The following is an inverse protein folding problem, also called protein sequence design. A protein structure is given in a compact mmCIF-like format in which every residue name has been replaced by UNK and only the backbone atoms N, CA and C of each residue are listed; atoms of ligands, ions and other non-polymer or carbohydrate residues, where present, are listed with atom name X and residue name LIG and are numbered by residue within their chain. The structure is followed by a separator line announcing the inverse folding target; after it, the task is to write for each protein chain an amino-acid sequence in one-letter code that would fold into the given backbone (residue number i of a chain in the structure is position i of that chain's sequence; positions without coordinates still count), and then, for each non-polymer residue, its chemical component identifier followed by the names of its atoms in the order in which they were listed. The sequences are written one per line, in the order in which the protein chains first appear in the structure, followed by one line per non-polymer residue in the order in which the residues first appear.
data_IF_057213561367
#
_entry.id   IF_057213561367
#
_cell.length_a   1.000
_cell.length_b   1.000
_cell.length_c   1.000
_cell.angle_alpha   90.00
_cell.angle_beta   90.00
_cell.angle_gamma   90.00
#
_symmetry.space_group_name_H-M   'P 1'
#
loop_
_entity.id
_entity.type
_entity.pdbx_description
1 polymer ?
#
# COMPACT_ATOMS: atom_id res chain seq x y z
N UNK A 1 -54.30 -33.59 19.20
CA UNK A 1 -52.84 -34.10 19.72
C UNK A 1 -52.08 -33.84 20.85
N UNK A 2 -51.70 -34.41 21.35
CA UNK A 2 -52.05 -34.10 22.91
C UNK A 2 -50.13 -35.15 22.60
N UNK A 3 -48.98 -33.68 22.99
CA UNK A 3 -47.42 -34.10 22.51
C UNK A 3 -46.89 -34.31 23.62
N UNK A 4 -46.30 -35.35 23.79
CA UNK A 4 -45.30 -35.96 25.04
C UNK A 4 -44.58 -34.69 25.47
N UNK A 5 -44.28 -35.08 26.83
CA UNK A 5 -42.61 -34.03 27.23
C UNK A 5 -41.45 -35.03 27.18
N UNK A 6 -41.32 -35.77 26.07
CA UNK A 6 -39.95 -36.25 26.09
C UNK A 6 -39.27 -36.13 24.62
N UNK A 7 -40.08 -35.39 23.71
CA UNK A 7 -39.55 -34.81 22.44
C UNK A 7 -38.78 -33.73 22.96
N UNK A 8 -38.43 -33.03 23.74
CA UNK A 8 -37.67 -31.50 24.00
C UNK A 8 -36.27 -31.95 24.51
N UNK A 9 -35.77 -32.91 24.47
CA UNK A 9 -34.46 -33.34 25.17
C UNK A 9 -33.41 -32.95 23.79
N UNK A 10 -32.93 -32.89 22.65
CA UNK A 10 -32.11 -32.94 21.54
C UNK A 10 -32.08 -31.38 20.53
N UNK A 11 -32.08 -30.33 21.01
CA UNK A 11 -31.90 -29.28 20.86
C UNK A 11 -31.11 -28.31 21.20
N UNK A 12 -29.70 -28.63 21.68
CA UNK A 12 -28.67 -27.77 22.22
C UNK A 12 -28.12 -27.14 21.14
N UNK A 13 -28.24 -25.71 20.52
CA UNK A 13 -27.18 -25.28 19.64
C UNK A 13 -25.95 -25.02 20.06
N UNK A 14 -25.15 -25.73 19.29
CA UNK A 14 -23.71 -25.98 19.12
C UNK A 14 -23.19 -24.48 19.02
N UNK A 15 -22.72 -24.10 20.56
CA UNK A 15 -21.86 -23.05 20.56
C UNK A 15 -20.55 -23.18 19.69
N UNK A 16 -21.34 -22.14 18.42
CA UNK A 16 -19.06 -21.74 17.91
C UNK A 16 -18.58 -20.93 18.51
N UNK A 17 -17.77 -21.34 19.19
CA UNK A 17 -16.38 -20.67 19.67
C UNK A 17 -15.75 -19.97 18.40
N UNK A 18 -15.96 -18.91 18.56
CA UNK A 18 -15.56 -18.07 17.31
C UNK A 18 -13.97 -17.98 17.92
N UNK A 19 -13.16 -18.33 17.80
CA UNK A 19 -11.92 -17.47 18.34
C UNK A 19 -11.57 -17.23 17.11
N UNK A 20 -11.00 -15.59 18.35
CA UNK A 20 -10.83 -14.68 17.66
C UNK A 20 -9.43 -14.23 17.75
N UNK A 21 -8.83 -14.50 16.30
CA UNK A 21 -7.41 -14.74 16.28
C UNK A 21 -7.15 -13.34 16.87
N UNK A 22 -6.25 -13.18 18.03
CA UNK A 22 -5.44 -11.91 18.46
C UNK A 22 -4.38 -11.81 17.08
N UNK A 23 -5.03 -10.30 16.84
CA UNK A 23 -3.97 -9.71 15.73
C UNK A 23 -2.98 -9.11 16.84
N UNK A 24 -1.39 -10.27 15.92
CA UNK A 24 -0.21 -9.61 16.46
C UNK A 24 -0.15 -8.01 16.90
N UNK A 25 0.54 -7.55 17.49
CA UNK A 25 0.79 -5.89 17.58
C UNK A 25 1.67 -5.61 16.07
N UNK A 26 0.35 -4.37 15.10
CA UNK A 26 0.85 -3.82 13.72
C UNK A 26 2.53 -3.46 14.39
N UNK A 27 3.91 -4.06 13.56
CA UNK A 27 4.63 -3.68 13.32
C UNK A 27 4.70 -2.38 12.80
N UNK A 28 4.38 -0.78 13.37
CA UNK A 28 5.67 -0.03 12.65
C UNK A 28 6.45 0.09 11.90
N UNK A 29 6.78 -0.50 10.77
CA UNK A 29 8.10 -0.75 10.39
C UNK A 29 8.53 0.71 9.68
N UNK A 30 8.61 1.82 10.70
CA UNK A 30 8.98 3.09 9.96
C UNK A 30 10.51 2.72 9.32
N UNK A 31 10.47 2.45 8.30
CA UNK A 31 11.47 2.15 7.17
C UNK A 31 12.28 3.65 6.82
N UNK A 32 13.06 4.12 7.49
CA UNK A 32 13.64 5.46 7.39
C UNK A 32 15.18 4.40 6.69
N UNK A 33 15.22 4.25 5.70
CA UNK A 33 16.74 4.08 5.51
C UNK A 33 17.95 4.96 5.89
N UNK A 34 18.89 4.68 6.66
CA UNK A 34 19.60 5.34 7.46
C UNK A 34 20.42 6.39 6.25
N UNK A 35 20.36 7.10 5.72
CA UNK A 35 20.63 7.76 4.34
C UNK A 35 19.65 8.69 3.55
N UNK A 36 18.79 8.69 3.79
CA UNK A 36 17.55 9.31 3.40
C UNK A 36 17.03 10.85 4.36
N UNK A 37 18.21 11.33 5.13
CA UNK A 37 17.38 12.59 5.99
C UNK A 37 17.10 13.80 4.84
N UNK A 38 16.28 14.84 5.13
CA UNK A 38 15.64 15.40 4.13
C UNK A 38 17.80 16.40 4.06
N UNK A 39 18.52 16.74 5.14
CA UNK A 39 19.55 17.40 5.09
C UNK A 39 20.60 17.48 3.79
N UNK A 40 20.59 15.28 3.65
CA UNK A 40 21.55 15.16 2.63
C UNK A 40 20.80 15.19 1.36
N UNK A 41 19.96 15.10 1.47
CA UNK A 41 19.08 15.12 -0.20
C UNK A 41 19.38 16.26 -0.90
N UNK A 42 20.08 15.73 -2.50
CA UNK A 42 20.25 16.82 -3.27
C UNK A 42 19.00 17.46 -3.63
N UNK A 43 18.99 18.82 -4.05
CA UNK A 43 17.71 19.38 -4.73
C UNK A 43 17.68 19.11 -6.26
N UNK A 44 16.18 18.44 -6.00
CA UNK A 44 15.50 18.24 -7.43
C UNK A 44 16.24 19.20 -8.53
N UNK A 45 16.42 18.56 -9.85
CA UNK A 45 16.95 18.87 -10.99
C UNK A 45 15.93 18.83 -12.11
N UNK A 46 15.98 20.14 -12.94
CA UNK A 46 15.31 19.56 -14.22
C UNK A 46 16.19 18.89 -15.08
N UNK A 47 15.31 17.44 -14.83
CA UNK A 47 15.60 16.41 -15.98
C UNK A 47 14.37 15.61 -16.44
N UNK A 48 14.39 14.36 -17.21
CA UNK A 48 13.54 13.53 -18.00
C UNK A 48 14.18 12.20 -17.48
N UNK A 49 13.40 11.09 -17.13
CA UNK A 49 13.41 9.90 -16.82
C UNK A 49 13.05 8.82 -17.83
N UNK A 50 14.01 8.08 -18.62
CA UNK A 50 13.10 6.88 -19.49
C UNK A 50 13.00 6.19 -18.93
N UNK A 51 12.06 5.97 -18.96
CA UNK A 51 11.29 4.38 -18.79
C UNK A 51 12.31 2.97 -18.61
N UNK A 52 12.69 2.85 -20.28
CA UNK A 52 13.27 1.74 -20.82
C UNK A 52 14.99 2.01 -19.78
N UNK A 53 15.25 2.58 -19.54
CA UNK A 53 16.67 2.99 -18.98
C UNK A 53 16.87 2.99 -17.24
N UNK A 54 15.49 3.18 -16.37
CA UNK A 54 15.77 2.93 -15.48
C UNK A 54 15.61 1.43 -14.78
N UNK A 55 17.04 1.71 -14.04
CA UNK A 55 17.36 0.65 -13.13
C UNK A 55 16.47 -0.55 -12.47
N UNK A 56 15.77 -2.06 -12.66
CA UNK A 56 15.06 -2.91 -12.22
C UNK A 56 15.41 -3.36 -10.90
N UNK A 57 14.53 -3.30 -9.99
CA UNK A 57 14.54 -4.10 -8.04
C UNK A 57 13.90 -4.69 -8.73
N UNK A 58 13.86 -5.53 -7.65
CA UNK A 58 12.88 -6.97 -7.58
C UNK A 58 12.90 -7.29 -6.08
N UNK A 59 11.67 -7.69 -5.68
CA UNK A 59 11.19 -8.16 -4.28
C UNK A 59 9.91 -8.90 -4.56
N UNK A 60 10.05 -10.48 -4.51
CA UNK A 60 9.40 -11.90 -4.86
C UNK A 60 9.33 -10.89 -6.34
N UNK A 61 8.03 -11.22 -6.40
CA UNK A 61 7.42 -11.31 -8.12
C UNK A 61 7.53 -10.21 -8.15
N UNK A 62 7.61 -9.01 -7.65
CA UNK A 62 7.37 -7.69 -7.58
C UNK A 62 8.16 -6.79 -8.12
N UNK A 63 8.28 -6.00 -8.92
CA UNK A 63 9.35 -5.23 -9.69
C UNK A 63 9.30 -3.57 -9.16
N UNK A 64 10.28 -2.79 -9.34
CA UNK A 64 10.20 -1.23 -8.72
C UNK A 64 11.31 -0.89 -9.73
N UNK A 65 10.93 0.87 -10.15
CA UNK A 65 11.61 1.31 -10.92
C UNK A 65 11.93 2.94 -9.99
N UNK A 66 12.66 3.14 -9.46
CA UNK A 66 13.53 4.32 -8.88
C UNK A 66 13.53 5.43 -10.22
N UNK A 67 12.57 6.52 -9.62
CA UNK A 67 13.15 7.81 -10.51
C UNK A 67 14.12 8.37 -10.11
N UNK A 68 13.48 9.09 -8.91
CA UNK A 68 14.33 10.06 -7.77
C UNK A 68 14.22 9.58 -6.40
N UNK A 69 14.95 10.30 -5.52
CA UNK A 69 14.76 11.18 -4.12
C UNK A 69 15.45 12.07 -3.84
N UNK A 70 15.02 12.85 -3.81
CA UNK A 70 15.44 14.53 -3.49
C UNK A 70 14.64 15.26 -2.65
N UNK A 71 15.19 17.01 -2.57
CA UNK A 71 14.27 17.89 -1.88
C UNK A 71 13.95 18.38 -3.09
N UNK A 72 12.63 19.10 -2.73
CA UNK A 72 12.55 20.79 -3.63
C UNK A 72 12.85 21.84 -3.16
N UNK A 73 12.78 22.69 -4.08
CA UNK A 73 13.56 24.32 -3.54
C UNK A 73 12.75 24.90 -2.52
N UNK A 74 11.70 24.23 -1.80
CA UNK A 74 10.60 24.80 -0.48
C UNK A 74 11.25 23.88 0.21
N UNK A 75 12.28 22.93 0.59
CA UNK A 75 12.38 22.17 1.31
C UNK A 75 11.71 21.45 1.64
N UNK A 76 10.69 20.52 0.73
CA UNK A 76 10.23 19.39 0.61
C UNK A 76 11.02 18.04 0.33
N UNK A 77 10.90 16.77 0.99
CA UNK A 77 11.00 15.28 0.45
C UNK A 77 9.82 15.44 -0.53
N UNK A 78 10.73 14.83 -1.32
CA UNK A 78 9.74 14.65 -2.97
C UNK A 78 10.58 12.81 -3.36
N UNK A 79 9.72 12.11 -4.09
CA UNK A 79 10.15 10.90 -4.41
C UNK A 79 9.20 10.19 -5.32
N UNK A 80 9.63 9.61 -6.39
CA UNK A 80 8.94 8.79 -7.34
C UNK A 80 9.81 8.08 -7.71
N UNK A 81 8.53 6.85 -8.15
CA UNK A 81 9.17 4.95 -8.24
C UNK A 81 7.91 4.77 -9.43
N UNK A 82 7.81 3.48 -10.08
CA UNK A 82 7.37 2.46 -10.49
C UNK A 82 7.03 1.61 -9.71
N UNK A 83 5.79 1.07 -9.45
CA UNK A 83 5.89 -0.23 -9.12
C UNK A 83 5.28 -1.48 -10.25
N UNK A 84 5.32 -2.21 -9.98
CA UNK A 84 5.32 -3.50 -11.48
C UNK A 84 4.64 -4.70 -10.74
N UNK A 85 3.38 -5.30 -10.31
CA UNK A 85 3.04 -5.84 -9.19
C UNK A 85 2.56 -7.21 -9.52
N UNK A 86 2.74 -8.24 -9.02
CA UNK A 86 1.92 -9.64 -9.67
C UNK A 86 0.60 -9.57 -9.56
N UNK A 87 0.15 -10.63 -10.20
CA UNK A 87 -1.53 -10.56 -9.80
C UNK A 87 -1.60 -11.60 -8.25
N UNK A 88 -2.36 -10.64 -7.31
CA UNK A 88 -2.51 -11.13 -6.11
C UNK A 88 -1.44 -11.04 -5.29
N UNK A 89 -0.80 -10.51 -5.78
CA UNK A 89 0.34 -9.52 -4.70
C UNK A 89 -0.09 -8.32 -4.24
N UNK A 90 0.63 -8.19 -3.06
CA UNK A 90 0.54 -6.58 -2.31
C UNK A 90 2.62 -6.39 -2.68
N UNK A 91 2.50 -4.46 -2.84
CA UNK A 91 4.19 -3.86 -2.96
C UNK A 91 4.27 -3.98 -1.33
N UNK A 92 3.87 -3.62 -0.44
CA UNK A 92 3.87 -3.56 1.19
C UNK A 92 3.01 -4.03 1.89
N UNK A 93 3.07 -4.80 3.03
CA UNK A 93 2.35 -4.67 4.39
C UNK A 93 1.53 -3.13 4.41
N UNK A 94 0.65 -2.95 5.31
CA UNK A 94 -0.27 -2.03 5.28
C UNK A 94 0.46 -1.24 6.18
N UNK A 95 1.05 0.11 5.84
CA UNK A 95 1.89 1.14 6.63
C UNK A 95 0.91 2.37 6.73
N UNK A 96 1.80 3.18 7.43
CA UNK A 96 1.51 4.99 7.21
C UNK A 96 2.89 5.81 7.42
N UNK A 97 2.77 7.26 6.75
CA UNK A 97 4.08 8.03 7.33
C UNK A 97 3.35 9.12 6.54
N UNK A 98 3.87 9.75 7.27
CA UNK A 98 3.70 11.69 7.52
C UNK A 98 3.58 12.69 5.62
N UNK A 99 4.65 11.83 4.93
CA UNK A 99 4.23 12.79 3.87
C UNK A 99 3.06 12.07 2.98
N UNK A 100 2.47 13.17 2.21
CA UNK A 100 1.71 12.40 0.93
C UNK A 100 1.59 12.17 -0.24
N UNK A 101 1.14 10.53 -0.33
CA UNK A 101 1.51 9.98 -1.69
C UNK A 101 0.16 10.25 -2.52
N UNK A 102 0.19 10.09 -3.84
CA UNK A 102 -0.54 9.73 -5.13
C UNK A 102 0.15 8.49 -5.90
N UNK A 103 -0.90 8.01 -5.97
CA UNK A 103 -0.34 6.69 -6.67
C UNK A 103 -1.75 6.73 -8.25
N UNK A 104 -0.97 6.60 -9.19
CA UNK A 104 -1.39 6.88 -10.59
C UNK A 104 -1.15 5.68 -11.49
N UNK A 105 -2.46 4.75 -11.56
CA UNK A 105 -2.39 3.40 -12.12
C UNK A 105 -2.22 3.21 -13.76
N UNK A 106 -1.22 3.18 -14.06
CA UNK A 106 -1.12 2.74 -15.72
C UNK A 106 -1.68 1.66 -16.37
N UNK A 107 -1.64 0.41 -15.75
CA UNK A 107 -2.51 -0.81 -16.70
C UNK A 107 -2.50 -1.58 -14.86
N UNK A 108 -3.48 -2.58 -15.74
CA UNK A 108 -3.98 -3.35 -14.51
C UNK A 108 -4.92 -2.84 -13.58
N UNK A 109 -5.07 -3.52 -12.65
CA UNK A 109 -6.30 -3.33 -11.54
C UNK A 109 -5.97 -3.38 -10.32
N UNK A 110 -5.78 -2.61 -9.84
CA UNK A 110 -5.20 -2.18 -8.27
C UNK A 110 -6.48 -1.91 -7.18
N UNK A 111 -6.43 -2.50 -6.33
CA UNK A 111 -6.89 -2.12 -4.60
C UNK A 111 -6.53 -1.41 -3.53
N UNK A 112 -6.48 0.21 -3.98
CA UNK A 112 -6.10 1.07 -2.61
C UNK A 112 -6.54 1.15 -1.64
N UNK A 113 -6.34 0.42 -0.72
CA UNK A 113 -7.41 0.39 1.12
C UNK A 113 -6.28 1.46 1.61
N UNK A 114 -7.06 2.40 1.99
CA UNK A 114 -7.15 3.90 2.83
C UNK A 114 -8.04 3.76 4.13
N UNK A 115 -7.25 3.75 5.07
CA UNK A 115 -8.05 3.38 6.70
C UNK A 115 -8.97 2.79 6.71
N UNK A 116 -8.91 1.23 6.25
CA UNK A 116 -9.68 0.11 6.20
C UNK A 116 -10.51 0.06 4.80
N UNK A 117 -10.95 1.27 4.05
CA UNK A 117 -11.27 1.72 2.95
C UNK A 117 -11.17 0.97 1.66
N UNK A 118 -11.38 0.43 0.94
CA UNK A 118 -11.31 -0.49 -0.29
C UNK A 118 -11.59 0.89 -1.34
N UNK A 119 -10.73 0.88 -2.45
CA UNK A 119 -10.54 1.80 -3.85
C UNK A 119 -10.37 0.93 -4.37
N UNK A 120 -11.33 0.68 -5.40
CA UNK A 120 -10.56 -0.41 -7.14
C UNK A 120 -10.06 0.83 -7.70
N UNK A 121 -8.94 0.62 -8.80
CA UNK A 121 -8.35 1.37 -9.49
C UNK A 121 -8.03 1.16 -10.71
N UNK A 122 -8.21 1.65 -11.90
CA UNK A 122 -7.94 1.08 -13.34
C UNK A 122 -6.88 2.09 -13.52
N UNK A 123 -6.17 1.46 -15.50
CA UNK A 123 -5.80 3.09 -16.12
C UNK A 123 -6.19 4.12 -16.03
N UNK A 124 -5.49 5.11 -15.61
CA UNK A 124 -5.44 6.63 -15.67
C UNK A 124 -6.05 6.90 -14.05
N UNK A 125 -6.61 6.02 -13.44
CA UNK A 125 -6.92 6.39 -12.70
C UNK A 125 -6.31 6.85 -11.21
N UNK A 126 -6.52 8.09 -10.28
CA UNK A 126 -5.36 8.56 -9.29
C UNK A 126 -6.02 7.94 -7.75
N UNK A 127 -5.54 7.17 -6.75
CA UNK A 127 -5.20 7.54 -5.22
C UNK A 127 -5.00 8.46 -5.12
N UNK A 128 -5.17 9.34 -3.80
CA UNK A 128 -4.70 10.12 -3.23
C UNK A 128 -4.38 9.84 -1.71
N UNK A 129 -3.68 9.62 -0.88
CA UNK A 129 -3.62 9.31 0.54
C UNK A 129 -2.89 10.46 1.46
N UNK A 130 -3.47 10.87 2.34
CA UNK A 130 -3.13 11.95 3.09
C UNK A 130 -2.06 11.68 3.98
N UNK A 131 -1.86 12.36 4.49
CA UNK A 131 -0.53 12.32 5.49
C UNK A 131 -1.23 11.16 6.69
N UNK A 132 -0.13 10.26 7.58
CA UNK A 132 -0.44 9.69 8.03
C UNK A 132 -1.99 8.30 8.20
N UNK A 133 -2.52 8.19 6.81
CA UNK A 133 -3.25 7.33 6.92
C UNK A 133 -2.77 5.78 6.55
N UNK A 134 -3.35 5.13 7.29
CA UNK A 134 -2.69 3.60 6.75
C UNK A 134 -3.27 3.05 5.56
N UNK A 135 -2.50 3.09 4.78
CA UNK A 135 -2.78 2.24 3.64
C UNK A 135 -1.99 0.87 2.66
N UNK A 136 -2.32 0.54 1.92
CA UNK A 136 -1.80 -0.47 1.27
C UNK A 136 -2.31 -0.31 -0.63
N UNK A 137 -1.67 -1.34 -1.02
CA UNK A 137 -1.52 -1.67 -2.50
C UNK A 137 -1.91 -2.90 -2.75
N UNK A 138 -3.03 -3.68 -3.32
CA UNK A 138 -2.85 -4.58 -3.76
C UNK A 138 -3.07 -5.27 -5.53
N UNK A 139 -3.00 -5.67 -6.26
CA UNK A 139 -2.82 -6.68 -7.24
C UNK A 139 -3.82 -6.68 -7.11
N UNK A 140 -5.46 -6.92 -7.62
CA UNK A 140 -6.66 -7.73 -7.59
C UNK A 140 -7.02 -7.72 -8.90
N UNK A 141 -6.43 -7.69 -9.47
CA UNK A 141 -6.83 -8.16 -11.49
C UNK A 141 -6.09 -9.59 -11.66
N UNK A 142 -5.88 -10.08 -13.09
CA UNK A 142 -5.55 -11.06 -13.43
C UNK A 142 -3.88 -11.44 -14.17
N UNK A 143 -3.72 -9.91 -14.72
CA UNK A 143 -2.60 -9.70 -15.20
C UNK A 143 -1.40 -8.79 -14.09
N UNK A 144 -0.43 -8.52 -14.44
CA UNK A 144 0.57 -7.52 -13.52
C UNK A 144 -0.29 -6.22 -13.83
N UNK A 145 0.10 -5.54 -13.21
CA UNK A 145 -0.49 -3.83 -12.65
C UNK A 145 0.50 -2.96 -12.32
N UNK A 146 0.70 -2.14 -13.04
CA UNK A 146 1.71 -1.25 -13.10
C UNK A 146 0.94 0.68 -12.33
N UNK A 147 1.60 1.17 -11.73
CA UNK A 147 1.32 2.28 -10.91
C UNK A 147 2.56 3.39 -10.71
N UNK A 148 2.59 4.40 -11.14
CA UNK A 148 3.58 5.45 -10.38
C UNK A 148 3.36 6.35 -9.21
N UNK A 149 4.20 6.17 -8.26
CA UNK A 149 4.25 6.71 -7.08
C UNK A 149 4.70 7.89 -6.97
N UNK A 150 4.40 9.16 -6.34
CA UNK A 150 4.85 10.04 -5.97
C UNK A 150 4.64 10.56 -4.82
N UNK A 151 5.93 10.77 -3.56
CA UNK A 151 5.80 10.75 -2.59
C UNK A 151 6.28 12.57 -2.05
N UNK A 152 5.43 13.10 -1.36
CA UNK A 152 6.01 14.74 -1.17
C UNK A 152 5.60 15.14 -0.07
N UNK A 153 6.53 15.47 1.01
CA UNK A 153 6.10 16.44 2.49
C UNK A 153 7.52 16.12 3.43
N UNK A 154 7.43 16.30 4.32
CA UNK A 154 8.33 16.38 5.53
C UNK A 154 8.12 15.08 6.03
N UNK A 155 9.26 14.68 6.43
CA UNK A 155 9.33 13.41 6.85
C UNK A 155 9.64 13.57 8.85
N UNK A 156 9.82 15.02 9.28
CA UNK A 156 10.14 15.07 10.67
C UNK A 156 8.87 16.13 10.88
N UNK A 157 7.85 15.95 11.40
CA UNK A 157 7.27 17.06 12.66
C UNK A 157 7.56 16.66 14.11
#
# INVERSE_FOLDING_TARGET
MKYSRRELAFLLPALATVSASAQGPVQTTTQAAAGDSLENLPVIKTKSYIYKDLAVTTNGKNRQRRMFTAKTHTGFKIESHQSDIAPGEVNHPPHQHLREEMMLVREGTMELTISGKPYRLGPGDVGVIGSNEMHNAKNVGTTRAEYFIVNIGRDDV
#
